data_IF_134742606809
#
_entry.id   IF_134742606809
#
_cell.length_a   1.000
_cell.length_b   1.000
_cell.length_c   1.000
_cell.angle_alpha   90.00
_cell.angle_beta   90.00
_cell.angle_gamma   90.00
#
_symmetry.space_group_name_H-M   'P 1'
#
loop_
_entity.id
_entity.type
_entity.pdbx_description
1 polymer ?
#
# COMPACT_ATOMS: atom_id res chain seq x y z
N UNK A 1 3.45 36.42 21.34
CA UNK A 1 3.85 35.31 22.33
C UNK A 1 5.28 35.26 22.32
N UNK A 2 6.18 35.69 23.20
CA UNK A 2 7.51 35.68 23.55
C UNK A 2 7.46 34.77 24.79
N UNK A 3 8.91 33.76 24.67
CA UNK A 3 9.40 32.67 25.82
C UNK A 3 10.55 32.33 25.55
N UNK A 4 11.37 32.92 26.63
CA UNK A 4 12.97 32.25 26.74
C UNK A 4 12.66 31.14 28.09
N UNK A 5 13.45 29.79 27.87
CA UNK A 5 15.06 30.04 27.86
C UNK A 5 15.94 28.67 27.63
N UNK A 6 17.17 28.69 26.72
CA UNK A 6 18.25 27.93 26.37
C UNK A 6 17.35 26.28 25.99
N UNK A 7 17.94 26.65 24.43
CA UNK A 7 18.16 26.11 23.34
C UNK A 7 17.18 24.72 22.91
N UNK A 8 16.34 24.69 22.09
CA UNK A 8 16.30 25.50 20.90
C UNK A 8 15.53 25.55 19.93
N UNK A 9 14.55 26.49 19.89
CA UNK A 9 12.96 26.30 18.73
C UNK A 9 11.93 26.72 19.48
N UNK A 10 11.61 27.59 20.22
CA UNK A 10 9.91 27.83 20.83
C UNK A 10 9.20 28.26 19.06
N UNK A 11 7.77 27.42 18.80
CA UNK A 11 6.87 27.76 17.67
C UNK A 11 6.20 28.68 18.80
N UNK A 12 5.47 29.64 18.17
CA UNK A 12 4.32 30.77 19.09
C UNK A 12 3.25 30.37 17.33
N UNK A 13 1.87 29.42 18.25
CA UNK A 13 0.84 29.76 17.27
C UNK A 13 -0.68 30.84 18.01
N UNK A 14 -1.07 31.72 16.82
CA UNK A 14 -2.54 32.11 17.63
C UNK A 14 -3.01 31.57 16.95
N UNK A 15 -4.27 31.55 17.73
CA UNK A 15 -5.46 30.73 17.93
C UNK A 15 -6.54 32.31 17.38
N UNK A 16 -7.19 31.71 16.93
CA UNK A 16 -8.48 32.97 16.89
C UNK A 16 -9.27 32.51 17.84
N UNK A 17 -10.52 33.41 17.67
CA UNK A 17 -11.21 33.71 19.17
C UNK A 17 -12.37 32.49 18.95
N UNK A 18 -12.72 32.05 18.10
CA UNK A 18 -13.53 30.90 18.34
C UNK A 18 -12.91 28.99 17.97
N UNK A 19 -11.23 29.32 17.67
CA UNK A 19 -11.21 27.67 17.74
C UNK A 19 -10.54 27.27 18.79
N UNK A 20 -11.29 26.08 19.41
CA UNK A 20 -11.18 25.44 20.64
C UNK A 20 -10.39 24.27 20.13
N UNK A 21 -9.63 23.88 19.42
CA UNK A 21 -9.04 22.84 18.78
C UNK A 21 -7.44 23.09 17.75
N UNK A 22 -6.47 22.74 18.70
CA UNK A 22 -5.30 23.02 17.67
C UNK A 22 -4.86 21.57 17.53
N UNK A 23 -4.08 21.18 16.34
CA UNK A 23 -3.19 20.18 16.01
C UNK A 23 -1.76 20.00 16.01
N UNK A 24 -0.73 19.92 16.80
CA UNK A 24 0.60 20.14 16.44
C UNK A 24 1.28 19.21 15.95
N UNK A 25 1.80 19.14 14.66
CA UNK A 25 1.80 18.10 13.67
C UNK A 25 3.72 18.67 13.46
N UNK A 26 4.39 17.53 13.14
CA UNK A 26 5.92 17.35 12.45
C UNK A 26 6.66 17.41 14.27
N UNK A 27 6.55 16.88 15.22
CA UNK A 27 6.83 16.46 16.56
C UNK A 27 8.01 15.41 16.23
N UNK A 28 9.41 15.60 17.07
CA UNK A 28 9.99 14.36 16.60
C UNK A 28 9.58 13.83 18.37
N UNK A 29 10.09 12.21 17.45
CA UNK A 29 9.37 10.89 18.31
C UNK A 29 10.23 11.03 19.40
N UNK A 30 9.75 10.68 21.16
CA UNK A 30 10.94 10.45 22.02
C UNK A 30 11.15 11.79 22.59
N UNK A 31 10.80 13.06 21.94
CA UNK A 31 11.11 14.18 22.77
C UNK A 31 9.86 14.57 23.65
N UNK A 32 10.52 15.33 24.84
CA UNK A 32 9.57 16.09 25.86
C UNK A 32 8.94 17.44 25.07
N UNK A 33 7.74 17.54 25.34
CA UNK A 33 7.64 18.72 24.81
C UNK A 33 6.51 19.47 25.85
N UNK A 34 6.79 20.59 26.06
CA UNK A 34 5.77 21.51 26.66
C UNK A 34 5.15 22.32 26.02
N UNK A 35 3.86 22.59 26.37
CA UNK A 35 2.75 23.16 25.90
C UNK A 35 1.92 24.34 26.48
N UNK A 36 2.26 25.25 26.37
CA UNK A 36 1.85 26.58 27.69
C UNK A 36 0.43 27.11 26.17
N UNK A 37 -0.82 27.37 26.95
CA UNK A 37 -2.07 28.36 26.60
C UNK A 37 -1.72 29.33 27.36
N UNK A 38 -1.88 30.67 26.45
CA UNK A 38 -2.00 31.72 27.30
C UNK A 38 -3.29 32.44 26.75
N UNK A 39 -4.11 33.41 27.04
CA UNK A 39 -5.54 34.19 26.95
C UNK A 39 -4.51 35.36 26.56
N UNK A 40 -4.76 36.79 25.88
CA UNK A 40 -4.78 37.83 25.87
C UNK A 40 -5.87 38.63 25.42
N UNK A 41 -5.93 39.62 26.42
CA UNK A 41 -6.95 40.81 26.20
C UNK A 41 -6.70 42.11 26.31
N UNK A 42 -6.41 42.66 25.24
CA UNK A 42 -5.34 44.19 25.37
C UNK A 42 -4.19 43.84 25.73
N UNK A 43 -3.88 44.24 26.95
CA UNK A 43 -2.15 44.38 27.62
C UNK A 43 -2.44 43.70 28.49
N UNK A 44 -3.54 42.98 29.09
CA UNK A 44 -3.96 41.60 30.14
C UNK A 44 -3.83 40.32 30.07
N UNK A 45 -2.58 39.52 30.11
CA UNK A 45 -2.68 38.31 30.24
C UNK A 45 -3.28 37.20 31.15
N UNK A 46 -3.73 36.24 30.70
CA UNK A 46 -4.22 35.09 31.82
C UNK A 46 -2.74 34.60 32.14
N UNK A 47 -3.06 33.76 33.43
CA UNK A 47 -2.09 32.62 33.77
C UNK A 47 -1.63 32.08 32.62
N UNK A 48 -0.45 31.13 32.90
CA UNK A 48 -0.18 30.34 31.88
C UNK A 48 -0.32 28.86 32.25
N UNK A 49 -1.41 28.21 31.52
CA UNK A 49 -1.87 26.92 31.83
C UNK A 49 -0.71 26.04 30.67
N UNK A 50 -0.15 25.34 31.56
CA UNK A 50 0.95 24.34 30.78
C UNK A 50 0.29 22.98 31.31
N UNK A 51 0.60 22.05 29.86
CA UNK A 51 0.68 20.74 29.88
C UNK A 51 1.78 20.15 29.63
N UNK A 52 2.53 19.45 30.52
CA UNK A 52 3.75 19.21 30.31
C UNK A 52 3.46 18.16 29.38
N UNK A 53 3.60 17.78 28.22
CA UNK A 53 3.64 16.13 27.41
C UNK A 53 4.77 15.62 28.07
N UNK A 54 5.01 14.73 29.23
CA UNK A 54 5.50 14.21 29.99
C UNK A 54 5.58 12.73 29.21
N UNK A 55 6.66 11.46 28.36
CA UNK A 55 5.95 10.36 28.40
C UNK A 55 5.27 9.68 29.73
N UNK A 56 4.02 8.90 29.36
CA UNK A 56 3.20 8.83 31.00
C UNK A 56 3.26 8.33 31.71
N UNK A 57 3.54 8.79 33.01
CA UNK A 57 3.82 8.00 34.52
C UNK A 57 2.43 7.53 34.56
N UNK A 58 1.68 6.92 34.35
CA UNK A 58 0.44 6.00 35.29
C UNK A 58 -0.38 7.34 36.05
N UNK A 59 -1.45 7.71 35.44
CA UNK A 59 -2.92 7.34 36.16
C UNK A 59 -3.63 7.41 35.01
N UNK A 60 -4.23 6.46 34.24
CA UNK A 60 -5.46 6.15 33.84
C UNK A 60 -5.81 6.87 32.36
N UNK A 61 -5.04 7.13 31.44
CA UNK A 61 -5.13 6.45 30.40
C UNK A 61 -3.98 5.86 29.56
N UNK A 62 -4.11 4.38 28.88
CA UNK A 62 -3.30 3.83 28.44
C UNK A 62 -2.52 4.96 27.40
N UNK A 63 -0.87 5.38 27.43
CA UNK A 63 -0.85 5.32 26.05
C UNK A 63 -1.11 4.67 25.03
N UNK A 64 -2.00 5.27 23.59
CA UNK A 64 -2.34 4.43 22.52
C UNK A 64 -0.60 4.04 22.16
N UNK A 65 -0.17 3.23 22.73
CA UNK A 65 1.61 2.16 22.38
C UNK A 65 0.75 1.92 20.81
N UNK A 66 0.82 2.73 20.05
CA UNK A 66 0.92 1.88 18.51
C UNK A 66 1.50 0.81 18.64
N UNK A 67 1.33 -0.64 17.87
CA UNK A 67 1.44 -1.83 17.98
C UNK A 67 2.63 -1.82 17.00
N UNK A 68 2.96 -1.17 16.37
CA UNK A 68 3.97 -0.43 15.44
C UNK A 68 3.94 0.69 15.59
N UNK A 69 5.32 1.51 16.23
CA UNK A 69 5.40 2.80 15.59
C UNK A 69 5.95 3.58 14.65
N UNK A 70 6.55 2.56 13.80
CA UNK A 70 6.86 2.81 12.60
C UNK A 70 6.22 1.83 11.24
N UNK A 71 4.77 1.78 10.85
CA UNK A 71 4.03 0.62 10.47
C UNK A 71 4.64 0.54 8.67
N UNK A 72 5.39 -1.00 8.70
CA UNK A 72 5.77 -1.24 7.20
C UNK A 72 4.75 -1.07 6.52
N UNK A 73 3.53 -1.25 6.46
CA UNK A 73 2.44 -1.36 5.60
C UNK A 73 1.19 -0.92 6.32
N UNK A 74 0.01 -0.96 5.03
CA UNK A 74 -0.97 -1.00 5.25
C UNK A 74 -2.10 -1.77 6.28
N UNK A 75 -1.75 -3.00 6.19
CA UNK A 75 -1.73 -3.57 7.49
C UNK A 75 -1.40 -3.60 9.00
N UNK A 76 -0.20 -2.77 8.94
CA UNK A 76 0.03 -3.27 10.50
C UNK A 76 -0.37 -1.29 11.10
N UNK A 77 -0.65 -0.52 9.83
CA UNK A 77 -1.83 0.49 9.93
C UNK A 77 -2.97 0.36 10.77
N UNK A 78 -3.53 -0.69 10.24
CA UNK A 78 -4.76 -1.50 10.44
C UNK A 78 -4.78 -1.80 11.86
N UNK A 79 -3.91 -2.50 12.38
CA UNK A 79 -3.33 -3.38 13.47
C UNK A 79 -2.90 -2.27 14.79
N UNK A 80 -2.96 -0.94 14.09
CA UNK A 80 -2.80 0.46 15.05
C UNK A 80 -4.04 0.90 15.20
N UNK A 81 -5.03 0.71 15.14
CA UNK A 81 -6.46 0.93 14.72
C UNK A 81 -6.87 1.75 13.64
N UNK A 82 -6.74 1.93 12.61
CA UNK A 82 -6.85 2.91 11.42
C UNK A 82 -7.42 1.86 10.70
N UNK A 83 -9.09 2.53 10.38
CA UNK A 83 -9.94 1.28 9.67
C UNK A 83 -10.73 1.96 8.55
N UNK A 84 -10.51 3.49 8.10
CA UNK A 84 -10.39 4.15 7.30
C UNK A 84 -9.68 4.05 5.86
N UNK A 85 -10.53 4.08 4.68
CA UNK A 85 -9.61 4.18 3.57
C UNK A 85 -9.04 5.45 3.36
N UNK A 86 -7.75 5.65 2.95
CA UNK A 86 -7.23 6.83 2.65
C UNK A 86 -5.59 6.69 2.52
N UNK A 87 -5.07 8.03 2.28
CA UNK A 87 -3.49 8.37 2.87
C UNK A 87 -2.88 8.22 3.50
N UNK A 88 -2.03 7.31 3.84
CA UNK A 88 -1.32 7.14 5.03
C UNK A 88 0.29 6.82 4.86
N UNK A 89 1.33 7.09 5.51
CA UNK A 89 2.50 6.95 5.89
C UNK A 89 2.63 6.30 6.28
N UNK A 90 3.51 5.14 5.72
CA UNK A 90 4.18 3.73 6.04
C UNK A 90 5.82 3.80 5.57
N UNK A 91 6.67 2.75 6.66
CA UNK A 91 7.59 3.11 7.10
C UNK A 91 8.08 1.66 5.99
N UNK A 92 9.16 1.87 4.97
CA UNK A 92 9.96 0.78 4.56
C UNK A 92 10.79 0.31 5.11
N UNK A 93 10.22 -1.55 5.60
CA UNK A 93 11.01 -2.36 6.43
C UNK A 93 10.96 -1.86 8.15
N UNK A 94 10.06 -1.46 8.44
CA UNK A 94 9.61 -0.67 9.58
C UNK A 94 10.98 0.61 10.23
N UNK A 95 11.33 1.07 9.31
CA UNK A 95 12.53 2.30 9.43
C UNK A 95 12.28 3.59 8.96
N UNK A 96 11.97 3.96 10.45
CA UNK A 96 11.68 5.59 10.34
C UNK A 96 12.22 6.60 9.64
N UNK A 97 13.57 6.10 9.10
CA UNK A 97 14.05 7.08 8.16
C UNK A 97 14.00 6.59 6.95
N UNK A 98 12.91 5.90 6.31
CA UNK A 98 12.19 5.97 5.19
C UNK A 98 10.44 5.62 4.69
N UNK A 99 10.38 6.74 5.26
CA UNK A 99 8.42 7.00 4.96
C UNK A 99 8.37 7.13 3.60
N UNK A 100 7.34 6.56 3.39
CA UNK A 100 6.41 6.31 1.77
C UNK A 100 4.62 6.87 1.91
N UNK A 101 4.73 7.43 1.42
CA UNK A 101 2.95 7.89 0.98
C UNK A 101 2.24 7.04 0.05
N UNK A 102 1.64 6.02 0.74
CA UNK A 102 0.89 5.11 -0.24
C UNK A 102 -0.90 5.52 0.37
N UNK A 103 -1.65 4.39 -0.84
CA UNK A 103 -3.35 4.84 -0.57
C UNK A 103 -3.57 3.59 -0.16
N UNK A 104 -4.12 3.64 1.35
CA UNK A 104 -4.38 1.97 2.21
C UNK A 104 -6.07 2.11 1.78
N UNK A 105 -6.10 0.46 1.24
CA UNK A 105 -7.44 0.10 1.35
C UNK A 105 -7.89 -0.83 2.82
N UNK A 106 -8.47 -0.07 3.65
CA UNK A 106 -8.96 -0.46 4.94
C UNK A 106 -10.16 -1.43 5.13
N UNK A 107 -11.02 -1.78 3.99
CA UNK A 107 -11.98 -2.41 3.94
C UNK A 107 -12.46 -3.26 2.84
N UNK A 108 -11.57 -3.31 1.94
CA UNK A 108 -12.15 -4.66 0.68
C UNK A 108 -11.24 -5.81 1.32
N UNK A 109 -11.88 -7.11 1.59
CA UNK A 109 -10.98 -8.32 2.05
C UNK A 109 -10.52 -8.43 3.48
N UNK A 110 -11.37 -7.91 4.70
CA UNK A 110 -10.16 -7.39 5.59
C UNK A 110 -9.43 -6.13 5.58
N UNK A 111 -9.16 -5.51 4.64
CA UNK A 111 -8.32 -3.98 4.50
C UNK A 111 -6.63 -4.11 4.75
N UNK A 112 -6.02 -3.42 4.85
CA UNK A 112 -4.46 -3.70 5.13
C UNK A 112 -4.15 -3.76 3.73
N UNK A 113 -4.71 -3.34 2.91
CA UNK A 113 -4.14 -3.21 1.55
C UNK A 113 -4.04 -1.98 0.78
N UNK A 114 -2.43 -2.03 0.69
CA UNK A 114 -1.33 -1.17 -0.57
C UNK A 114 -2.10 -1.08 -1.72
N UNK A 115 -2.76 -0.07 -2.56
CA UNK A 115 -3.22 0.18 -3.66
C UNK A 115 -2.38 0.71 -4.36
N UNK A 116 -1.53 0.46 -5.24
CA UNK A 116 -0.23 1.13 -6.33
C UNK A 116 -0.79 1.31 -7.62
N UNK A 117 -1.98 0.78 -8.23
CA UNK A 117 -2.75 1.13 -9.34
C UNK A 117 -4.01 1.42 -9.33
N UNK A 118 -4.45 2.69 -9.86
CA UNK A 118 -6.31 2.70 -10.15
C UNK A 118 -6.22 3.08 -11.49
N UNK A 119 -7.28 2.64 -12.08
CA UNK A 119 -8.17 3.15 -13.30
C UNK A 119 -9.54 3.61 -12.96
N UNK A 120 -10.39 4.87 -13.47
CA UNK A 120 -11.45 4.96 -13.01
C UNK A 120 -12.30 5.51 -13.64
N UNK A 121 -11.07 6.99 -14.39
CA UNK A 121 -12.05 8.31 -15.33
C UNK A 121 -11.84 8.05 -16.32
N UNK A 122 -10.32 7.72 -16.42
CA UNK A 122 -9.47 8.23 -18.01
C UNK A 122 -9.11 9.39 -18.20
N UNK A 123 -8.91 9.99 -17.66
CA UNK A 123 -8.74 11.52 -17.28
C UNK A 123 -7.07 11.36 -17.48
N UNK A 124 -6.24 10.60 -16.61
CA UNK A 124 -4.54 10.34 -16.22
C UNK A 124 -4.76 9.21 -17.75
N UNK A 125 -3.44 9.63 -18.77
CA UNK A 125 -2.76 9.18 -19.35
C UNK A 125 -2.01 7.80 -19.10
N UNK A 126 -2.30 7.01 -19.62
CA UNK A 126 -1.19 6.25 -19.45
C UNK A 126 -0.03 5.13 -20.14
N UNK A 127 -0.02 6.03 -21.27
CA UNK A 127 0.79 5.41 -22.19
C UNK A 127 2.22 6.31 -22.07
N UNK A 128 2.63 6.29 -21.26
CA UNK A 128 4.37 6.35 -20.91
C UNK A 128 5.29 5.94 -21.03
N UNK A 129 6.48 6.58 -20.89
CA UNK A 129 7.93 5.93 -20.96
C UNK A 129 8.14 5.46 -19.80
N UNK A 130 9.33 4.97 -20.04
CA UNK A 130 10.08 3.54 -18.83
C UNK A 130 10.21 4.75 -17.72
N UNK A 131 10.92 5.59 -17.72
CA UNK A 131 11.23 6.79 -16.79
C UNK A 131 9.90 7.02 -15.72
N UNK A 132 9.25 7.14 -16.19
CA UNK A 132 7.34 7.54 -15.45
C UNK A 132 7.20 6.46 -14.77
N UNK A 133 7.01 5.06 -15.62
CA UNK A 133 6.65 4.08 -14.90
C UNK A 133 7.62 3.15 -13.74
N UNK A 134 8.89 4.00 -13.99
CA UNK A 134 9.90 3.67 -12.65
C UNK A 134 9.68 4.41 -11.28
N UNK A 135 9.29 6.12 -11.67
CA UNK A 135 9.29 6.94 -10.82
C UNK A 135 7.83 6.71 -9.97
N UNK A 136 6.63 6.73 -10.84
CA UNK A 136 5.31 6.89 -10.11
C UNK A 136 4.52 7.79 -10.72
N UNK A 137 3.39 8.39 -11.19
CA UNK A 137 2.52 9.56 -11.49
C UNK A 137 0.88 9.00 -11.16
N UNK A 138 0.49 10.18 -11.14
CA UNK A 138 -1.00 10.38 -10.82
C UNK A 138 -1.17 10.41 -9.55
N UNK A 139 -2.46 10.77 -9.12
CA UNK A 139 -2.92 10.95 -7.47
C UNK A 139 -3.31 9.68 -7.20
N UNK A 140 -2.89 9.45 -6.03
CA UNK A 140 -3.06 8.43 -5.29
C UNK A 140 -4.34 8.01 -4.31
N UNK A 141 -5.39 9.63 -4.53
CA UNK A 141 -6.68 9.62 -4.33
C UNK A 141 -7.36 9.52 -5.43
N UNK A 142 -6.73 9.70 -6.64
CA UNK A 142 -7.69 9.13 -8.14
C UNK A 142 -6.99 8.09 -8.88
N UNK A 143 -6.52 8.24 -9.86
CA UNK A 143 -6.00 7.65 -11.21
C UNK A 143 -4.95 7.54 -11.33
N UNK A 144 -3.71 6.49 -11.24
CA UNK A 144 -2.47 6.54 -10.47
C UNK A 144 -1.39 5.56 -10.97
N UNK A 145 0.18 5.13 -10.81
CA UNK A 145 0.76 4.29 -10.93
C UNK A 145 1.47 4.42 -9.75
N UNK A 146 2.18 3.74 -9.03
CA UNK A 146 2.78 4.04 -7.76
C UNK A 146 4.43 3.96 -7.94
N UNK A 147 4.44 3.24 -9.07
CA UNK A 147 6.30 3.43 -9.33
C UNK A 147 7.15 2.12 -9.51
N UNK A 148 7.37 1.59 -10.67
CA UNK A 148 8.71 0.23 -10.28
C UNK A 148 8.95 0.12 -9.27
N UNK A 149 9.97 0.92 -8.58
CA UNK A 149 11.01 1.27 -7.53
C UNK A 149 10.51 1.34 -6.28
N UNK A 150 9.59 1.82 -6.68
CA UNK A 150 8.61 1.53 -4.81
C UNK A 150 8.09 -0.11 -5.03
N UNK A 151 7.25 -0.37 -5.56
CA UNK A 151 6.59 -1.70 -5.61
C UNK A 151 8.05 -2.99 -5.37
N UNK A 152 9.08 -2.72 -6.17
CA UNK A 152 10.42 -3.34 -5.80
C UNK A 152 10.57 -3.23 -4.18
N UNK A 153 10.87 -1.91 -4.27
CA UNK A 153 11.06 -1.71 -3.01
C UNK A 153 10.39 -2.70 -1.83
N UNK A 154 9.12 -2.20 -1.90
CA UNK A 154 8.19 -2.86 -0.72
C UNK A 154 7.94 -4.44 -0.90
N UNK A 155 8.18 -4.69 -2.35
CA UNK A 155 7.64 -6.37 -2.31
C UNK A 155 9.17 -7.28 -2.45
N UNK A 156 10.36 -6.82 -1.93
CA UNK A 156 11.48 -7.76 -2.35
C UNK A 156 12.27 -7.15 -1.04
N UNK A 157 12.27 -6.04 -0.22
CA UNK A 157 12.62 -5.33 0.83
C UNK A 157 12.46 -6.22 2.36
N UNK A 158 10.75 -6.76 2.36
CA UNK A 158 9.91 -7.45 2.62
C UNK A 158 10.81 -9.13 3.12
N UNK A 159 10.50 -9.32 4.74
CA UNK A 159 11.09 -11.04 5.11
C UNK A 159 9.71 -11.42 4.60
N UNK A 160 8.17 -11.07 4.55
CA UNK A 160 7.16 -11.73 4.13
C UNK A 160 6.76 -11.26 2.67
N UNK A 161 6.18 -11.99 2.16
CA UNK A 161 5.52 -12.35 0.95
C UNK A 161 4.20 -11.56 1.30
N UNK A 162 3.87 -10.79 -0.15
CA UNK A 162 3.06 -9.88 -0.20
C UNK A 162 1.93 -10.75 -1.83
N UNK A 163 0.44 -10.88 -1.03
CA UNK A 163 -0.25 -11.35 -2.08
C UNK A 163 -1.18 -10.16 -3.08
N UNK A 164 -1.05 -9.95 -4.20
CA UNK A 164 -1.63 -9.23 -4.81
C UNK A 164 -3.19 -9.70 -4.92
N UNK A 165 -4.03 -8.65 -5.16
CA UNK A 165 -5.36 -8.56 -5.50
C UNK A 165 -5.47 -7.13 -6.74
N UNK A 166 -6.52 -7.83 -7.73
CA UNK A 166 -6.84 -7.30 -9.11
C UNK A 166 -8.63 -6.98 -8.53
N UNK A 167 -8.67 -5.67 -8.28
CA UNK A 167 -10.53 -5.75 -8.76
C UNK A 167 -10.87 -4.63 -9.92
N UNK A 168 -11.79 -5.78 -10.67
CA UNK A 168 -11.96 -5.16 -11.25
C UNK A 168 -14.15 -4.71 -11.86
N UNK A 169 -14.15 -3.70 -11.73
CA UNK A 169 -15.87 -2.87 -12.23
C UNK A 169 -16.34 -2.53 -13.61
N UNK A 170 -17.52 -2.55 -13.87
CA UNK A 170 -18.22 -2.25 -14.89
C UNK A 170 -19.57 -1.59 -14.33
N UNK A 171 -20.17 -1.20 -15.19
CA UNK A 171 -21.73 -0.40 -14.42
C UNK A 171 -22.39 -1.60 -13.81
N UNK A 172 -22.52 -2.69 -14.19
CA UNK A 172 -23.57 -3.78 -13.45
C UNK A 172 -22.48 -4.89 -13.10
N UNK A 173 -21.48 -5.10 -12.99
CA UNK A 173 -20.74 -6.56 -12.32
C UNK A 173 -19.23 -5.86 -12.27
N UNK A 174 -19.26 -6.97 -10.96
CA UNK A 174 -18.00 -6.94 -10.48
C UNK A 174 -16.78 -8.33 -10.40
N UNK A 175 -15.86 -8.26 -10.77
CA UNK A 175 -14.79 -9.34 -10.97
C UNK A 175 -13.63 -9.17 -9.60
N UNK A 176 -12.81 -10.23 -9.48
CA UNK A 176 -11.42 -9.61 -8.80
C UNK A 176 -10.88 -11.05 -9.29
N UNK A 177 -9.42 -10.71 -8.98
CA UNK A 177 -8.38 -11.93 -9.25
C UNK A 177 -7.28 -11.47 -7.70
N UNK A 178 -7.14 -12.72 -6.94
CA UNK A 178 -5.59 -12.94 -6.69
C UNK A 178 -4.59 -14.06 -7.01
N UNK A 179 -3.58 -13.31 -6.29
CA UNK A 179 -2.64 -14.06 -6.35
C UNK A 179 -1.62 -14.25 -5.05
N UNK A 180 -1.38 -15.52 -4.85
CA UNK A 180 -0.98 -15.76 -3.26
C UNK A 180 0.30 -15.55 -3.22
N UNK A 181 1.41 -14.67 -4.08
CA UNK A 181 2.53 -14.37 -3.95
C UNK A 181 2.59 -13.35 -5.54
N UNK A 182 3.52 -11.80 -5.12
CA UNK A 182 3.62 -11.34 -5.97
C UNK A 182 4.89 -10.63 -5.67
N UNK A 183 5.91 -10.44 -6.42
CA UNK A 183 6.94 -9.61 -6.63
C UNK A 183 7.87 -9.08 -7.79
N UNK A 184 8.31 -7.51 -7.70
CA UNK A 184 8.56 -7.14 -8.85
C UNK A 184 10.14 -6.81 -8.04
N UNK A 185 10.89 -7.49 -9.68
CA UNK A 185 12.46 -7.60 -8.97
C UNK A 185 13.08 -6.02 -9.72
N UNK A 186 14.59 -6.32 -9.64
CA UNK A 186 14.98 -4.79 -9.43
C UNK A 186 15.47 -4.39 -10.94
N UNK A 187 15.89 -2.92 -11.01
CA UNK A 187 15.71 -2.22 -12.18
C UNK A 187 16.94 -3.11 -13.09
N UNK A 188 17.87 -3.36 -12.78
CA UNK A 188 19.18 -4.56 -13.16
C UNK A 188 18.26 -5.83 -14.02
N UNK A 189 17.22 -6.28 -13.40
CA UNK A 189 16.58 -7.97 -14.29
C UNK A 189 15.47 -6.96 -14.80
N UNK A 190 14.95 -5.70 -14.86
CA UNK A 190 14.21 -5.02 -15.36
C UNK A 190 12.72 -5.27 -15.16
N UNK A 191 12.40 -5.29 -13.59
CA UNK A 191 11.37 -5.38 -13.12
C UNK A 191 10.16 -6.56 -13.38
N UNK A 192 10.79 -7.63 -13.49
CA UNK A 192 10.49 -8.80 -13.78
C UNK A 192 9.67 -9.09 -12.80
N UNK A 193 8.28 -9.48 -13.40
CA UNK A 193 6.71 -10.15 -12.15
C UNK A 193 7.08 -11.55 -11.69
N UNK A 194 7.10 -11.82 -10.54
CA UNK A 194 7.03 -12.67 -10.38
C UNK A 194 5.39 -13.00 -9.82
N UNK A 195 4.99 -13.68 -9.83
CA UNK A 195 3.27 -14.21 -9.58
C UNK A 195 3.02 -15.75 -8.77
N UNK A 196 2.39 -15.59 -7.43
CA UNK A 196 1.71 -17.02 -7.33
C UNK A 196 0.83 -18.19 -7.55
N UNK A 197 0.04 -18.69 -6.70
CA UNK A 197 -1.22 -19.20 -7.47
C UNK A 197 -2.31 -18.85 -7.45
N UNK A 198 -3.63 -18.33 -8.49
CA UNK A 198 -4.09 -18.00 -8.54
C UNK A 198 -5.62 -18.20 -7.68
N UNK A 199 -6.27 -17.12 -7.69
CA UNK A 199 -8.13 -17.74 -6.88
C UNK A 199 -8.81 -16.84 -7.06
N UNK A 200 -10.03 -16.62 -7.53
CA UNK A 200 -10.77 -15.55 -7.78
C UNK A 200 -12.20 -15.97 -8.68
N UNK A 201 -12.49 -14.77 -8.94
CA UNK A 201 -13.81 -14.70 -9.90
C UNK A 201 -13.56 -14.54 -11.50
N UNK A 202 -12.14 -13.22 -11.89
CA UNK A 202 -12.34 -13.04 -12.88
C UNK A 202 -11.36 -13.94 -13.89
N UNK A 203 -11.26 -14.99 -13.42
CA UNK A 203 -10.02 -15.98 -14.32
C UNK A 203 -8.95 -15.62 -13.92
N UNK A 204 -7.74 -16.00 -14.79
CA UNK A 204 -6.20 -15.89 -14.24
C UNK A 204 -5.96 -15.39 -15.56
N UNK A 205 -5.41 -14.27 -15.19
CA UNK A 205 -4.81 -13.10 -16.13
C UNK A 205 -2.87 -12.63 -16.34
N UNK A 206 -2.58 -12.89 -15.23
CA UNK A 206 -1.43 -12.73 -14.33
C UNK A 206 -0.20 -14.09 -14.48
N UNK A 207 -1.03 -14.78 -14.53
CA UNK A 207 0.22 -15.91 -14.27
C UNK A 207 0.76 -15.95 -15.96
N UNK A 208 0.22 -15.88 -16.91
CA UNK A 208 0.95 -15.58 -18.53
C UNK A 208 1.57 -14.47 -18.46
N UNK A 209 2.00 -13.77 -17.53
CA UNK A 209 2.78 -12.77 -17.70
C UNK A 209 4.04 -12.86 -16.43
N UNK A 210 3.74 -13.91 -15.58
CA UNK A 210 4.61 -14.04 -14.79
C UNK A 210 6.40 -14.95 -15.41
N UNK A 211 6.81 -14.13 -14.36
CA UNK A 211 8.53 -13.98 -15.45
C UNK A 211 8.72 -13.20 -16.19
N UNK A 212 8.13 -12.68 -16.88
CA UNK A 212 8.08 -11.66 -18.05
C UNK A 212 8.78 -10.03 -17.11
N UNK A 213 9.31 -9.90 -18.06
CA UNK A 213 10.18 -8.25 -17.77
C UNK A 213 9.33 -7.10 -18.05
N UNK A 214 9.06 -5.79 -17.53
CA UNK A 214 8.08 -5.15 -17.73
C UNK A 214 8.67 -4.12 -19.45
N UNK A 215 7.60 -3.85 -20.01
CA UNK A 215 8.28 -3.08 -21.64
C UNK A 215 6.83 -1.85 -21.55
N UNK A 216 7.68 -1.06 -22.01
CA UNK A 216 7.30 0.43 -22.20
C UNK A 216 7.39 0.90 -23.88
N UNK A 217 6.57 1.78 -24.24
CA UNK A 217 6.94 2.06 -26.13
C UNK A 217 7.79 2.18 -26.14
N UNK A 218 8.91 2.85 -24.63
CA UNK A 218 10.62 3.52 -25.38
C UNK A 218 11.45 2.29 -25.13
N UNK A 219 10.88 1.12 -24.67
CA UNK A 219 11.57 -0.03 -23.66
C UNK A 219 11.43 -1.21 -23.80
N UNK A 220 11.84 -2.25 -24.87
CA UNK A 220 11.60 -3.29 -25.35
C UNK A 220 12.09 -4.45 -24.75
N UNK A 221 11.45 -5.03 -23.66
CA UNK A 221 11.59 -6.07 -22.65
C UNK A 221 10.94 -7.40 -23.01
N UNK A 222 9.65 -7.57 -24.44
CA UNK A 222 8.95 -8.38 -24.02
C UNK A 222 9.64 -9.41 -25.33
N UNK A 223 8.85 -10.71 -25.68
CA UNK A 223 9.33 -11.79 -26.24
C UNK A 223 8.51 -11.78 -27.44
N UNK A 224 7.98 -11.13 -27.80
CA UNK A 224 7.13 -10.85 -29.42
C UNK A 224 8.03 -9.99 -30.71
N UNK A 225 7.62 -10.24 -31.68
CA UNK A 225 8.46 -9.92 -33.35
C UNK A 225 8.48 -8.37 -33.15
N UNK A 226 7.61 -7.59 -32.26
CA UNK A 226 7.23 -6.42 -32.53
C UNK A 226 6.70 -5.88 -30.72
N UNK A 227 7.25 -4.21 -30.67
CA UNK A 227 7.23 -4.43 -29.10
C UNK A 227 5.17 -4.09 -29.19
N UNK A 228 5.34 -4.82 -27.78
CA UNK A 228 3.66 -5.07 -27.27
C UNK A 228 3.18 -3.61 -27.06
N UNK A 229 4.17 -3.19 -25.97
CA UNK A 229 3.66 -1.83 -25.60
C UNK A 229 3.10 -0.56 -26.90
N UNK A 230 4.03 -0.32 -28.11
CA UNK A 230 3.73 -0.24 -29.22
C UNK A 230 2.60 -0.20 -29.51
N UNK A 231 1.92 -1.52 -29.84
CA UNK A 231 0.98 -2.16 -30.13
C UNK A 231 -0.70 -1.89 -29.51
N UNK A 232 -0.89 -2.09 -28.18
CA UNK A 232 -1.19 -2.23 -27.62
C UNK A 232 -1.58 -1.02 -26.21
N UNK A 233 -0.54 -0.15 -26.87
CA UNK A 233 -0.85 1.40 -26.11
C UNK A 233 -1.16 1.68 -24.79
N UNK A 234 0.01 0.29 -24.01
CA UNK A 234 0.26 0.48 -22.11
C UNK A 234 1.81 0.48 -22.20
N UNK A 235 1.84 0.07 -20.99
CA UNK A 235 3.10 -0.41 -19.94
C UNK A 235 2.97 -1.63 -19.33
N UNK A 236 3.80 -3.08 -19.90
CA UNK A 236 3.06 -3.89 -19.17
C UNK A 236 4.33 -5.19 -18.84
N UNK A 237 4.10 -6.06 -17.82
CA UNK A 237 4.51 -7.35 -18.06
C UNK A 237 4.56 -8.10 -19.14
N UNK A 238 4.75 -7.41 -20.48
CA UNK A 238 4.48 -8.25 -22.08
C UNK A 238 5.24 -9.25 -22.03
N UNK A 239 4.51 -10.61 -22.60
CA UNK A 239 5.05 -11.67 -22.92
C UNK A 239 4.77 -11.68 -24.78
N UNK A 240 3.78 -12.27 -25.30
CA UNK A 240 3.35 -11.81 -26.89
C UNK A 240 2.06 -12.00 -26.93
N UNK A 241 1.18 -11.38 -26.59
CA UNK A 241 1.30 -9.84 -26.26
C UNK A 241 0.96 -9.92 -24.48
N UNK A 242 -0.62 -9.89 -24.12
CA UNK A 242 -1.03 -10.11 -22.69
C UNK A 242 -2.28 -10.81 -22.99
N UNK A 243 -2.37 -11.37 -21.63
CA UNK A 243 -3.98 -11.26 -21.15
C UNK A 243 -4.93 -10.22 -20.64
N UNK A 244 -3.95 -9.48 -19.74
CA UNK A 244 -4.04 -8.78 -18.91
C UNK A 244 -3.44 -7.04 -19.23
N UNK A 245 -4.11 -5.62 -19.61
CA UNK A 245 -3.69 -4.59 -20.35
C UNK A 245 -4.13 -3.55 -19.00
N UNK A 246 -4.19 -3.95 -18.17
CA UNK A 246 -4.80 -2.82 -17.22
C UNK A 246 -4.43 -0.94 -17.18
N UNK A 247 -2.97 -1.33 -18.08
CA UNK A 247 -2.37 0.19 -18.50
C UNK A 247 -2.46 0.49 -19.69
N UNK A 248 -3.30 -0.38 -20.47
CA UNK A 248 -4.14 0.14 -21.79
C UNK A 248 -4.82 1.43 -21.51
N UNK A 249 -4.92 1.38 -23.14
CA UNK A 249 -6.04 3.01 -23.56
C UNK A 249 -6.67 2.82 -23.25
N UNK A 250 -7.48 3.76 -22.13
CA UNK A 250 -8.73 4.21 -21.42
C UNK A 250 -10.13 4.13 -22.35
N UNK A 251 -10.96 3.42 -22.80
CA UNK A 251 -12.10 3.72 -22.99
C UNK A 251 -11.89 2.88 -24.68
N UNK A 252 -10.83 2.75 -24.98
CA UNK A 252 -10.65 2.17 -26.65
C UNK A 252 -11.31 0.58 -26.80
N UNK A 253 -11.47 0.89 -27.76
CA UNK A 253 -12.51 -0.78 -28.11
C UNK A 253 -11.82 -1.28 -29.18
N UNK A 254 -10.61 -0.78 -29.57
CA UNK A 254 -9.85 -1.68 -30.35
C UNK A 254 -9.43 -3.13 -29.71
N UNK A 255 -9.09 -4.24 -30.75
CA UNK A 255 -8.74 -5.39 -30.36
C UNK A 255 -7.21 -5.02 -29.64
N UNK A 256 -7.35 -5.45 -27.83
CA UNK A 256 -6.09 -5.62 -27.48
C UNK A 256 -5.68 -3.81 -27.05
N UNK A 257 -5.75 -2.87 -27.34
CA UNK A 257 -5.49 -1.34 -27.19
C UNK A 257 -5.89 -0.99 -25.45
N UNK A 258 -6.67 -1.78 -25.37
CA UNK A 258 -7.87 -0.74 -24.58
C UNK A 258 -7.51 -1.49 -22.82
N UNK A 259 -8.16 -1.23 -21.41
CA UNK A 259 -8.29 -1.45 -20.29
C UNK A 259 -8.63 -3.02 -20.03
N UNK A 260 -7.95 -4.09 -20.42
CA UNK A 260 -8.50 -5.10 -20.82
C UNK A 260 -7.90 -6.56 -19.97
N UNK A 261 -9.15 -7.37 -19.54
CA UNK A 261 -8.75 -8.35 -18.72
C UNK A 261 -9.46 -9.69 -19.30
N UNK A 262 -8.76 -10.64 -19.85
CA UNK A 262 -9.08 -11.63 -20.94
C UNK A 262 -10.05 -12.54 -20.83
N UNK A 263 -10.22 -12.78 -19.60
CA UNK A 263 -10.66 -14.26 -19.12
C UNK A 263 -12.18 -13.37 -18.70
N UNK A 264 -12.04 -12.37 -18.59
CA UNK A 264 -13.38 -11.56 -18.32
C UNK A 264 -14.00 -10.91 -19.35
N UNK A 265 -13.81 -10.06 -20.10
CA UNK A 265 -14.38 -8.91 -20.46
C UNK A 265 -13.81 -9.19 -22.29
N UNK A 266 -12.78 -10.29 -22.20
CA UNK A 266 -12.09 -10.33 -23.74
C UNK A 266 -11.19 -9.20 -23.73
N UNK A 267 -10.54 -8.97 -25.29
CA UNK A 267 -9.83 -7.80 -25.71
C UNK A 267 -10.29 -6.81 -26.03
N UNK A 268 -11.68 -6.69 -26.67
CA UNK A 268 -12.44 -5.73 -27.40
C UNK A 268 -13.27 -4.65 -26.11
N UNK A 269 -13.19 -4.81 -25.11
CA UNK A 269 -14.03 -4.20 -23.99
C UNK A 269 -12.75 -3.29 -23.48
N UNK A 270 -12.58 -2.37 -22.98
CA UNK A 270 -12.11 -1.45 -21.88
C UNK A 270 -12.89 -1.73 -20.76
N UNK A 271 -11.99 -2.21 -19.91
CA UNK A 271 -12.61 -1.76 -18.17
C UNK A 271 -12.62 -0.67 -17.72
N UNK A 272 -13.61 0.07 -17.09
CA UNK A 272 -13.92 1.35 -16.42
C UNK A 272 -13.22 1.34 -15.40
N UNK A 273 -13.55 0.31 -14.96
CA UNK A 273 -12.90 0.62 -13.02
C UNK A 273 -11.89 -0.92 -13.29
N UNK A 274 -10.72 -0.38 -12.68
CA UNK A 274 -9.64 -1.24 -11.80
C UNK A 274 -8.55 -0.83 -10.79
N UNK A 275 -8.40 -1.66 -10.09
CA UNK A 275 -7.81 -1.60 -8.74
C UNK A 275 -6.27 -2.53 -8.80
N UNK A 276 -5.68 -2.39 -8.39
CA UNK A 276 -4.48 -3.64 -8.18
C UNK A 276 -3.46 -2.85 -6.80
N UNK A 277 -3.78 -4.05 -5.58
CA UNK A 277 -3.19 -3.44 -4.61
C UNK A 277 -2.55 -5.23 -3.92
N UNK A 278 -1.80 -4.46 -2.66
CA UNK A 278 -0.80 -5.65 -1.93
C UNK A 278 -0.99 -5.71 -0.86
N UNK A 279 -1.13 -6.69 -0.09
CA UNK A 279 -1.05 -6.91 1.38
C UNK A 279 0.18 -8.00 1.63
N UNK A 280 0.93 -8.25 2.89
CA UNK A 280 1.51 -8.72 3.78
C UNK A 280 0.34 -10.38 3.64
N UNK A 281 1.39 -11.25 3.50
CA UNK A 281 0.48 -12.80 3.79
C UNK A 281 0.59 -12.75 5.02
N UNK A 282 -0.32 -12.88 5.79
CA UNK A 282 0.55 -13.57 7.34
C UNK A 282 0.61 -14.94 7.47
N UNK A 283 2.00 -14.52 7.57
CA UNK A 283 2.89 -15.81 8.26
C UNK A 283 2.42 -16.72 9.18
N UNK A 284 1.59 -18.40 8.99
CA UNK A 284 1.02 -18.91 9.70
C UNK A 284 1.65 -19.44 10.54
N UNK A 285 2.53 -19.02 11.74
CA UNK A 285 3.44 -19.44 12.50
C UNK A 285 2.92 -18.32 13.80
N UNK A 286 1.52 -18.15 14.26
CA UNK A 286 0.61 -18.67 15.32
C UNK A 286 -0.10 -19.32 15.55
N UNK A 287 0.23 -20.54 14.64
CA UNK A 287 -0.23 -21.59 15.19
C UNK A 287 0.48 -22.63 16.31
N UNK A 288 1.33 -22.71 16.17
CA UNK A 288 2.33 -23.53 16.95
C UNK A 288 2.47 -23.02 18.00
N UNK A 289 1.79 -22.41 19.41
CA UNK A 289 1.89 -22.35 20.93
C UNK A 289 0.51 -22.72 21.34
N UNK A 290 -0.36 -23.61 20.64
CA UNK A 290 -1.75 -23.94 20.64
C UNK A 290 -1.74 -25.79 21.01
N UNK A 291 -0.72 -25.98 20.18
CA UNK A 291 -0.04 -27.39 20.27
C UNK A 291 0.31 -28.18 21.26
N UNK A 292 -0.13 -27.86 22.24
CA UNK A 292 -0.01 -28.20 23.74
C UNK A 292 0.43 -30.02 23.31
N UNK A 293 1.30 -30.90 23.73
CA UNK A 293 1.40 -31.93 23.30
C UNK A 293 0.23 -32.87 23.99
N UNK A 294 -0.06 -33.86 23.39
CA UNK A 294 -0.81 -34.90 23.80
C UNK A 294 -0.15 -36.05 23.91
N UNK A 295 0.00 -35.98 24.64
CA UNK A 295 1.10 -37.65 24.94
C UNK A 295 0.35 -39.22 25.02
N UNK A 296 0.85 -40.00 23.45
CA UNK A 296 -0.10 -41.51 23.36
C UNK A 296 0.23 -41.94 24.63
N UNK A 297 -0.54 -42.61 25.62
CA UNK A 297 -0.28 -43.91 26.43
C UNK A 297 0.39 -44.55 25.71
N UNK A 298 1.45 -45.24 26.16
CA UNK A 298 2.19 -46.49 26.33
C UNK A 298 1.45 -47.39 26.09
N UNK A 299 1.46 -48.71 25.38
CA UNK A 299 0.86 -49.95 25.17
C UNK A 299 1.49 -51.02 26.30
N UNK A 300 0.31 -51.09 27.40
CA UNK A 300 0.98 -52.22 28.30
C UNK A 300 0.55 -53.28 27.70
N UNK A 301 1.75 -54.14 27.72
CA UNK A 301 2.01 -55.87 27.07
C UNK A 301 1.10 -56.07 28.53
N UNK A 302 0.47 -57.20 28.10
CA UNK A 302 -0.06 -58.39 29.23
C UNK A 302 0.61 -59.32 28.61
N UNK A 303 0.98 -60.22 29.50
CA UNK A 303 1.64 -61.42 29.45
C UNK A 303 0.91 -62.03 30.57
N UNK A 304 0.00 -62.98 30.49
CA UNK A 304 -0.25 -64.20 31.09
C UNK A 304 -0.48 -65.59 31.01
N UNK A 305 0.12 -66.84 31.07
CA UNK A 305 0.04 -68.12 31.02
C UNK A 305 -1.28 -68.54 30.20
#
# INVERSE_FOLDING_TARGET
LGCSSVSFIWQEVQLGPREQQFVLEGLEQGTKYTVFVMAYKGDHQSRKTGCEMAPPALLSLLPVSFLYPYPADCAQMQQNGNISSGMYTIYLSGNGSRPMQVYCDMTTDGGGWIVFQRRSTGELDFYKRWKNYVEGFGDPTGEFWLGLDQLHNLTSSSPIHYELRVDLRTANESAYAVYDFFQVASSRERYRLSVGNYRGNAGDAMTYHNGWKFTTWDRDNDVALSNCALTHHGAWWYKNCHLANLNGKYGESKHSEGVNWEPWKGHEFSIPFTEMKIRPQSSSNESVLARKKRSLPGKKRKIRF
#
